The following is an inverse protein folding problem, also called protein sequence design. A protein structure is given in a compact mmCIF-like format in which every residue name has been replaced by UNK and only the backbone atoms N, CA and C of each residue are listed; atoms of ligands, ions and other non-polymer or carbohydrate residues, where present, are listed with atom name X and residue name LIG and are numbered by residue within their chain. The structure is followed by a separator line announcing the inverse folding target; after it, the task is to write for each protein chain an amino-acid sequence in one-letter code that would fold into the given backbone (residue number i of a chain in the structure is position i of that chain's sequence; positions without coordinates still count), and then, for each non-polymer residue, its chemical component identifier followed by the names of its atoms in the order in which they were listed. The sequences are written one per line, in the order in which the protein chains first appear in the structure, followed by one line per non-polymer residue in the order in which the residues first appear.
data_IF_014232064957
#
_entry.id   IF_014232064957
#
_cell.length_a   1.000
_cell.length_b   1.000
_cell.length_c   1.000
_cell.angle_alpha   90.00
_cell.angle_beta   90.00
_cell.angle_gamma   90.00
#
_symmetry.space_group_name_H-M   'P 1'
#
loop_
_entity.id
_entity.type
_entity.pdbx_description
1 polymer ?
#
# COMPACT_ATOMS: atom_id res chain seq x y z
N UNK A 1 23.16 -5.30 4.97
CA UNK A 1 21.61 -4.56 4.93
C UNK A 1 21.10 -5.58 3.97
N UNK A 2 20.27 -6.54 4.97
CA UNK A 2 18.80 -7.31 4.74
C UNK A 2 18.21 -6.81 3.26
N UNK A 3 18.01 -7.18 1.81
CA UNK A 3 17.28 -6.65 0.90
C UNK A 3 16.18 -6.99 1.19
N UNK A 4 15.09 -5.94 0.97
CA UNK A 4 13.76 -6.15 1.54
C UNK A 4 12.74 -6.41 0.09
N UNK A 5 12.50 -7.67 -0.31
CA UNK A 5 11.90 -8.31 -1.46
C UNK A 5 10.40 -9.33 -0.51
N UNK A 6 9.15 -8.20 -1.54
CA UNK A 6 8.24 -8.95 -1.51
C UNK A 6 7.75 -9.06 -2.87
N UNK A 7 6.75 -10.11 -2.50
CA UNK A 7 6.08 -10.88 -4.19
C UNK A 7 4.45 -11.27 -3.41
N UNK A 8 3.77 -11.16 -4.04
CA UNK A 8 2.44 -11.62 -4.19
C UNK A 8 2.11 -12.12 -4.89
N UNK A 9 1.55 -13.55 -5.38
CA UNK A 9 0.90 -13.58 -6.71
C UNK A 9 -0.63 -13.88 -7.01
N UNK A 10 -1.50 -13.55 -7.30
CA UNK A 10 -3.49 -13.99 -7.11
C UNK A 10 -3.63 -14.54 -8.75
N UNK A 11 -4.73 -15.29 -8.93
CA UNK A 11 -4.87 -15.08 -10.30
C UNK A 11 -5.98 -14.81 -10.92
N UNK A 12 -5.67 -14.20 -12.36
CA UNK A 12 -6.85 -13.33 -12.75
C UNK A 12 -7.67 -14.24 -13.76
N UNK A 13 -7.97 -13.72 -14.89
CA UNK A 13 -8.95 -14.47 -15.84
C UNK A 13 -8.44 -15.02 -16.52
N UNK A 14 -7.33 -14.49 -17.07
CA UNK A 14 -6.95 -15.17 -18.61
C UNK A 14 -5.05 -15.91 -18.08
N UNK A 15 -4.35 -15.05 -16.85
CA UNK A 15 -3.50 -15.45 -16.26
C UNK A 15 -3.17 -14.84 -15.33
N UNK A 16 -2.31 -15.38 -14.44
CA UNK A 16 -1.61 -14.90 -13.18
C UNK A 16 -1.28 -13.17 -13.09
N UNK A 17 -1.43 -12.62 -11.80
CA UNK A 17 -1.19 -11.36 -11.88
C UNK A 17 0.20 -11.59 -10.64
N UNK A 18 0.92 -10.79 -10.68
CA UNK A 18 2.12 -10.62 -9.78
C UNK A 18 2.49 -9.03 -9.40
N UNK A 19 2.66 -8.66 -8.02
CA UNK A 19 3.16 -7.75 -7.89
C UNK A 19 4.89 -7.71 -6.76
N UNK A 20 5.94 -7.35 -7.44
CA UNK A 20 6.65 -7.29 -6.10
C UNK A 20 7.46 -5.87 -5.93
N UNK A 21 8.10 -6.10 -4.60
CA UNK A 21 8.37 -5.19 -4.09
C UNK A 21 10.18 -5.39 -4.40
N UNK A 22 11.15 -4.43 -4.90
CA UNK A 22 12.19 -4.59 -4.47
C UNK A 22 13.07 -3.21 -3.91
N UNK A 23 13.51 -3.24 -2.80
CA UNK A 23 14.02 -2.52 -2.15
C UNK A 23 15.12 -1.99 -2.17
N UNK A 24 15.93 -2.61 -3.09
CA UNK A 24 17.61 -2.14 -3.89
C UNK A 24 17.23 -0.96 -4.93
N UNK A 25 16.21 -0.72 -5.59
CA UNK A 25 15.52 0.06 -6.52
C UNK A 25 14.31 0.79 -6.13
N UNK A 26 13.92 0.54 -4.71
CA UNK A 26 12.72 1.20 -4.18
C UNK A 26 11.34 1.20 -5.95
N UNK A 27 11.33 0.22 -6.16
CA UNK A 27 10.63 0.00 -7.45
C UNK A 27 9.65 -1.22 -7.00
N UNK A 28 8.52 -0.78 -7.50
CA UNK A 28 7.67 -1.98 -7.95
C UNK A 28 7.98 -2.89 -9.30
N UNK A 29 7.21 -3.93 -9.18
CA UNK A 29 7.38 -4.47 -10.45
C UNK A 29 5.77 -5.10 -10.65
N UNK A 30 5.11 -5.13 -11.66
CA UNK A 30 3.72 -5.65 -11.70
C UNK A 30 4.01 -6.79 -13.19
N UNK A 31 3.30 -7.85 -13.22
CA UNK A 31 3.73 -8.77 -13.63
C UNK A 31 2.41 -9.46 -14.42
N UNK A 32 2.45 -10.10 -15.97
CA UNK A 32 1.34 -10.92 -16.15
C UNK A 32 2.12 -11.72 -16.51
N UNK A 33 1.68 -13.21 -15.36
CA UNK A 33 2.48 -14.46 -15.99
C UNK A 33 1.34 -15.72 -16.42
N UNK A 34 2.01 -15.83 -17.47
CA UNK A 34 1.38 -17.03 -18.46
C UNK A 34 1.75 -18.52 -18.35
N UNK A 35 1.18 -19.25 -17.35
CA UNK A 35 1.93 -20.52 -17.04
C UNK A 35 2.89 -20.65 -16.31
N UNK A 36 3.02 -19.66 -15.55
CA UNK A 36 4.33 -18.91 -14.45
C UNK A 36 5.40 -17.97 -14.79
N UNK A 37 5.42 -18.05 -16.76
CA UNK A 37 6.25 -17.38 -17.14
C UNK A 37 5.68 -15.39 -17.33
N UNK A 38 6.55 -14.80 -16.84
CA UNK A 38 6.31 -13.48 -17.43
C UNK A 38 5.94 -13.39 -18.66
N UNK A 39 4.71 -12.76 -19.15
CA UNK A 39 4.26 -12.24 -20.49
C UNK A 39 4.42 -10.64 -20.34
N UNK A 40 3.88 -10.32 -19.60
CA UNK A 40 4.37 -8.72 -19.41
C UNK A 40 4.78 -7.80 -17.85
N UNK A 41 5.40 -7.14 -17.79
CA UNK A 41 6.42 -6.52 -16.99
C UNK A 41 6.15 -5.37 -17.02
N UNK A 42 5.83 -4.45 -16.34
CA UNK A 42 5.62 -3.15 -15.89
C UNK A 42 6.96 -2.57 -14.22
N UNK A 43 7.72 -2.02 -14.89
CA UNK A 43 8.37 -1.00 -13.78
C UNK A 43 7.91 0.22 -12.90
N UNK A 44 7.82 0.22 -12.06
CA UNK A 44 6.93 1.59 -11.70
C UNK A 44 7.94 2.05 -10.45
N UNK A 45 7.90 3.42 -10.21
CA UNK A 45 8.79 3.78 -8.91
C UNK A 45 7.76 3.44 -7.74
N UNK A 46 8.61 3.86 -6.43
CA UNK A 46 7.73 4.03 -5.31
C UNK A 46 6.65 5.16 -4.96
N UNK A 47 7.35 6.44 -5.99
CA UNK A 47 6.52 7.55 -6.13
C UNK A 47 5.37 7.89 -7.01
N UNK A 48 5.75 6.72 -8.14
CA UNK A 48 4.24 6.28 -9.06
C UNK A 48 3.79 5.33 -8.53
N UNK A 49 3.88 4.14 -7.71
CA UNK A 49 3.03 3.55 -7.23
C UNK A 49 2.17 2.88 -8.24
N UNK A 50 1.17 1.88 -7.97
CA UNK A 50 0.02 1.20 -8.46
C UNK A 50 -1.45 1.33 -8.03
N UNK A 51 -2.21 2.01 -8.96
CA UNK A 51 -3.04 2.23 -9.01
C UNK A 51 -4.27 1.04 -9.01
N UNK A 52 -4.75 0.69 -8.01
CA UNK A 52 -6.20 0.13 -7.76
C UNK A 52 -7.94 0.71 -8.02
N UNK A 53 -8.23 0.22 -9.31
CA UNK A 53 -9.23 1.00 -9.59
C UNK A 53 -10.58 -0.01 -9.31
N UNK A 54 -11.12 0.77 -8.57
CA UNK A 54 -12.96 0.17 -8.26
C UNK A 54 -13.97 0.41 -9.23
N UNK A 55 -14.42 -0.47 -9.94
CA UNK A 55 -15.52 -0.06 -10.43
C UNK A 55 -16.65 1.29 -10.02
N UNK A 56 -16.96 2.27 -10.71
CA UNK A 56 -18.11 3.43 -10.65
C UNK A 56 -18.83 2.46 -10.65
N UNK A 57 -20.75 2.89 -9.89
CA UNK A 57 -21.74 1.89 -9.64
C UNK A 57 -22.86 1.68 -10.52
N UNK A 58 -22.01 2.45 -11.82
CA UNK A 58 -22.40 1.94 -13.29
C UNK A 58 -21.58 1.12 -14.03
N UNK A 59 -20.49 0.85 -13.82
CA UNK A 59 -18.75 0.22 -14.07
C UNK A 59 -19.00 -1.21 -14.13
N UNK A 60 -18.83 -1.76 -14.89
CA UNK A 60 -18.20 -3.45 -14.64
C UNK A 60 -16.40 -3.79 -14.72
N UNK A 61 -16.12 -4.18 -12.89
CA UNK A 61 -14.63 -4.67 -13.32
C UNK A 61 -13.99 -3.92 -12.67
N UNK A 62 -12.98 -4.82 -11.72
CA UNK A 62 -11.72 -4.17 -10.55
C UNK A 62 -10.47 -4.15 -11.68
N UNK A 63 -9.86 -3.33 -11.75
CA UNK A 63 -8.85 -3.27 -12.30
C UNK A 63 -7.36 -2.80 -11.85
N UNK A 64 -5.95 -3.43 -12.07
CA UNK A 64 -4.96 -1.99 -11.96
C UNK A 64 -4.80 -1.56 -13.12
N UNK A 65 -4.58 -0.42 -12.71
CA UNK A 65 -4.06 0.89 -13.78
C UNK A 65 -2.96 1.48 -13.65
N UNK A 66 -1.42 0.93 -14.60
CA UNK A 66 -0.64 1.49 -14.46
C UNK A 66 0.32 1.74 -15.97
N UNK A 67 0.70 3.09 -16.03
CA UNK A 67 1.65 3.55 -17.47
C UNK A 67 0.47 3.33 -18.39
N UNK A 68 -0.73 3.47 -18.80
CA UNK A 68 -1.58 3.42 -19.22
C UNK A 68 -1.85 1.82 -20.01
N UNK A 69 -1.60 0.88 -18.91
CA UNK A 69 -1.57 -0.57 -19.29
C UNK A 69 -3.10 -0.93 -18.26
N UNK A 70 -3.96 -1.38 -18.37
CA UNK A 70 -5.14 -2.20 -17.31
C UNK A 70 -4.89 -3.59 -17.54
N UNK A 71 -5.47 -4.57 -15.98
CA UNK A 71 -5.30 -5.22 -15.87
C UNK A 71 -6.99 -5.64 -15.16
N UNK A 72 -8.13 -6.32 -15.90
CA UNK A 72 -8.69 -6.89 -15.27
C UNK A 72 -8.77 -8.22 -14.12
N UNK A 73 -8.95 -7.79 -13.21
CA UNK A 73 -9.36 -8.96 -12.21
C UNK A 73 -10.72 -9.83 -11.54
N UNK A 74 -10.58 -11.02 -11.08
CA UNK A 74 -12.03 -11.17 -10.11
C UNK A 74 -11.91 -10.31 -9.29
N UNK A 75 -13.08 -10.06 -8.82
CA UNK A 75 -12.71 -8.55 -7.33
C UNK A 75 -11.92 -9.50 -6.19
N UNK A 76 -12.05 -10.85 -5.96
CA UNK A 76 -11.56 -10.91 -5.02
C UNK A 76 -9.85 -11.20 -4.96
N UNK A 77 -9.30 -11.60 -5.93
CA UNK A 77 -8.17 -11.53 -6.23
C UNK A 77 -7.89 -9.78 -6.14
N UNK A 78 -8.72 -8.93 -6.60
CA UNK A 78 -8.36 -7.65 -6.95
C UNK A 78 -8.27 -7.07 -5.18
N UNK A 79 -9.18 -7.07 -4.41
CA UNK A 79 -8.92 -6.86 -3.00
C UNK A 79 -8.14 -7.52 -2.22
N UNK A 80 -7.99 -8.79 -2.27
CA UNK A 80 -6.32 -9.43 -2.07
C UNK A 80 -4.98 -8.45 -2.30
N UNK A 81 -4.76 -8.53 -3.77
CA UNK A 81 -3.83 -7.99 -4.01
C UNK A 81 -3.50 -6.55 -3.59
N UNK A 82 -4.97 -5.89 -3.78
CA UNK A 82 -4.88 -4.36 -2.73
C UNK A 82 -4.59 -3.98 -1.46
N UNK A 83 -5.14 -4.98 -0.84
CA UNK A 83 -4.78 -5.38 0.90
C UNK A 83 -3.30 -5.55 0.43
N UNK A 84 -2.86 -6.46 0.04
CA UNK A 84 -1.26 -7.14 -0.16
C UNK A 84 -0.62 -5.41 -0.30
N UNK A 85 -0.71 -5.05 -0.97
CA UNK A 85 -0.06 -4.14 -2.07
C UNK A 85 -0.42 -2.63 -0.88
N UNK A 86 -1.13 -2.19 -0.41
CA UNK A 86 -1.44 -0.96 0.30
C UNK A 86 -0.33 -1.15 1.91
N UNK A 87 -0.46 -2.57 2.93
CA UNK A 87 0.65 -3.24 3.53
C UNK A 87 1.76 -3.25 3.48
N UNK A 88 2.18 -3.59 2.47
CA UNK A 88 3.37 -3.01 1.87
C UNK A 88 4.09 -1.92 1.60
N UNK A 89 3.26 -1.29 1.16
CA UNK A 89 3.26 0.17 0.25
C UNK A 89 3.53 1.22 2.39
N UNK A 90 2.78 0.91 2.85
CA UNK A 90 2.52 1.78 4.24
C UNK A 90 4.32 1.09 5.11
N UNK A 91 4.60 -0.23 5.32
CA UNK A 91 6.15 -0.84 5.68
C UNK A 91 6.70 -0.44 5.17
N UNK A 92 7.02 0.58 3.32
CA UNK A 92 8.34 0.82 3.09
C UNK A 92 8.37 2.43 2.84
N UNK A 93 6.86 2.97 3.49
CA UNK A 93 6.81 4.34 3.42
C UNK A 93 7.63 5.28 4.12
N UNK A 94 8.15 6.31 3.53
CA UNK A 94 9.30 6.95 3.92
C UNK A 94 8.43 7.65 5.26
N UNK A 95 9.30 7.41 6.63
CA UNK A 95 9.32 7.88 7.91
C UNK A 95 9.07 9.03 7.56
N UNK A 96 8.27 10.41 7.61
CA UNK A 96 8.06 11.59 7.81
C UNK A 96 9.03 12.04 8.95
N UNK A 97 10.02 13.09 8.25
CA UNK A 97 10.72 14.00 9.13
C UNK A 97 10.51 14.19 10.35
N UNK A 98 10.34 13.84 11.56
CA UNK A 98 10.15 14.99 12.71
C UNK A 98 10.70 16.26 12.69
N UNK A 99 11.15 16.62 11.70
CA UNK A 99 11.54 18.36 11.46
C UNK A 99 9.79 19.00 11.12
N UNK A 100 9.41 18.25 10.32
CA UNK A 100 8.31 18.81 9.97
C UNK A 100 7.06 19.26 11.56
N UNK A 101 7.22 18.75 12.18
CA UNK A 101 6.27 18.80 13.27
C UNK A 101 7.00 20.78 13.71
N UNK A 102 5.31 21.51 13.63
CA UNK A 102 5.63 22.62 14.20
C UNK A 102 6.22 22.71 15.52
N UNK A 103 7.21 23.23 15.92
CA UNK A 103 8.37 23.42 16.58
C UNK A 103 7.01 23.80 17.99
N UNK A 104 6.13 24.18 18.00
CA UNK A 104 5.11 24.97 19.03
C UNK A 104 3.74 24.40 19.16
N UNK A 105 4.31 22.80 19.60
CA UNK A 105 2.79 21.97 19.89
C UNK A 105 3.03 22.97 21.52
N UNK A 106 2.25 23.56 21.80
CA UNK A 106 2.19 24.06 23.94
C UNK A 106 2.09 22.31 23.82
N UNK A 107 3.11 22.86 25.35
CA UNK A 107 3.53 21.48 26.13
C UNK A 107 1.86 20.99 26.66
N UNK A 108 2.33 19.68 26.36
CA UNK A 108 1.16 18.96 26.89
C UNK A 108 1.03 19.50 28.13
N UNK A 109 0.23 20.03 28.83
CA UNK A 109 -0.21 19.65 30.63
C UNK A 109 0.02 18.45 30.71
N UNK A 110 0.71 17.71 31.98
CA UNK A 110 0.69 16.61 32.32
C UNK A 110 -0.99 16.68 32.94
N UNK A 111 -1.81 15.73 33.31
CA UNK A 111 -3.09 15.02 33.98
C UNK A 111 -3.09 15.92 34.96
N UNK A 112 -3.95 16.45 35.20
CA UNK A 112 -4.78 17.50 36.49
C UNK A 112 -4.48 15.90 36.96
N UNK A 113 -3.74 16.42 38.50
CA UNK A 113 -3.93 15.12 39.47
C UNK A 113 -5.03 15.31 39.88
N UNK A 114 -5.46 14.39 40.98
CA UNK A 114 -6.85 13.77 40.83
C UNK A 114 -7.82 14.91 41.93
N UNK A 115 -8.86 14.55 41.81
CA UNK A 115 -10.04 14.72 42.77
C UNK A 115 -9.60 14.57 44.18
N UNK A 116 -9.50 15.31 44.95
CA UNK A 116 -9.76 15.68 46.41
C UNK A 116 -10.37 16.34 47.29
N UNK A 117 -11.61 16.54 47.17
CA UNK A 117 -12.54 17.76 48.06
C UNK A 117 -12.13 17.33 49.31
N UNK A 118 -12.03 18.24 50.41
CA UNK A 118 -12.07 18.10 51.55
C UNK A 118 -13.46 18.07 51.72
N UNK A 119 -13.78 17.21 52.92
CA UNK A 119 -14.81 17.75 53.93
C UNK A 119 -14.54 16.48 54.91
N UNK A 120 -14.75 16.22 56.40
CA UNK A 120 -14.92 17.51 57.44
C UNK A 120 -14.23 17.44 58.70
N UNK A 121 -14.09 18.28 59.40
CA UNK A 121 -13.77 18.05 60.87
C UNK A 121 -14.88 18.48 61.83
#
# INVERSE_FOLDING_TARGET
MSRLFYRHVVTGFHYDVEISWDGTNNSWLLQSLVRGVPAVSILVSLREGINFVAPEPDAKGHYIYVRGAFIDLPESSWRELKSWYEAIADAVAPVPSVEDLPRNLPPIAPPLAPYVQRAHA
#
